data_IF_472194011724
#
_entry.id   IF_472194011724
#
_cell.length_a   1.000
_cell.length_b   1.000
_cell.length_c   1.000
_cell.angle_alpha   90.00
_cell.angle_beta   90.00
_cell.angle_gamma   90.00
#
_symmetry.space_group_name_H-M   'P 1'
#
loop_
_entity.id
_entity.type
_entity.pdbx_description
1 polymer ?
#
# COMPACT_ATOMS: atom_id res chain seq x y z
N UNK A 1 -2.53 27.95 -16.71
CA UNK A 1 -1.85 28.58 -15.95
C UNK A 1 -1.17 27.35 -15.43
N UNK A 2 0.29 27.59 -15.58
CA UNK A 2 0.95 26.07 -15.03
C UNK A 2 1.36 26.34 -13.65
N UNK A 3 1.33 25.32 -12.68
CA UNK A 3 1.45 25.36 -11.26
C UNK A 3 2.86 25.62 -11.46
N UNK A 4 3.00 26.66 -10.08
CA UNK A 4 4.82 26.98 -10.00
C UNK A 4 5.49 26.05 -9.38
N UNK A 5 6.48 25.68 -10.22
CA UNK A 5 7.59 23.95 -9.63
C UNK A 5 8.46 24.82 -8.80
N UNK A 6 8.52 24.33 -7.64
CA UNK A 6 9.70 24.78 -6.70
C UNK A 6 11.02 24.53 -7.25
N UNK A 7 12.31 25.04 -7.44
CA UNK A 7 13.06 24.74 -7.94
C UNK A 7 14.08 23.56 -7.29
N UNK A 8 14.61 22.61 -8.24
CA UNK A 8 14.94 21.09 -7.44
C UNK A 8 16.31 21.34 -6.44
N UNK A 9 17.09 22.55 -6.44
CA UNK A 9 18.20 22.82 -5.30
C UNK A 9 18.07 22.44 -4.20
N UNK A 10 16.71 22.36 -3.22
CA UNK A 10 16.38 21.78 -2.11
C UNK A 10 15.79 20.00 -2.13
N UNK A 11 15.70 19.68 -3.06
CA UNK A 11 14.97 18.45 -3.12
C UNK A 11 16.23 17.40 -2.92
N UNK A 12 16.11 16.80 -1.43
CA UNK A 12 17.03 15.48 -0.90
C UNK A 12 16.32 14.62 -1.04
N UNK A 13 16.41 13.37 -1.74
CA UNK A 13 15.90 12.23 -1.35
C UNK A 13 16.78 11.56 0.02
N UNK A 14 16.43 11.55 1.31
CA UNK A 14 16.68 11.27 2.36
C UNK A 14 17.07 9.80 2.48
N UNK A 15 15.51 9.21 1.92
CA UNK A 15 15.51 7.82 2.72
C UNK A 15 14.54 6.81 0.74
N UNK A 16 15.78 5.94 0.77
CA UNK A 16 14.83 5.04 -0.39
C UNK A 16 14.67 3.83 0.12
N UNK A 17 13.48 3.50 0.26
CA UNK A 17 12.72 2.20 0.54
C UNK A 17 12.50 1.66 -0.45
N UNK A 18 13.09 0.25 -0.29
CA UNK A 18 12.93 -0.93 -1.68
C UNK A 18 11.70 -1.66 -1.33
N UNK A 19 10.45 -0.94 -2.10
CA UNK A 19 9.39 -1.86 -1.72
C UNK A 19 8.74 -2.84 -2.67
N UNK A 20 8.02 -3.74 -2.47
CA UNK A 20 7.24 -4.82 -3.60
C UNK A 20 6.80 -4.58 -4.97
N UNK A 21 7.32 -3.42 -5.56
CA UNK A 21 7.08 -3.39 -6.98
C UNK A 21 7.78 -3.55 -7.80
N UNK A 22 8.87 -4.44 -7.25
CA UNK A 22 10.30 -5.19 -8.22
C UNK A 22 10.88 -6.40 -8.08
N UNK A 23 9.83 -8.07 -8.23
CA UNK A 23 10.71 -9.00 -7.93
C UNK A 23 12.07 -9.39 -8.17
N UNK A 24 12.76 -8.46 -8.20
CA UNK A 24 13.92 -8.59 -8.58
C UNK A 24 14.81 -7.84 -7.46
N UNK A 25 14.00 -6.95 -6.62
CA UNK A 25 14.97 -6.49 -5.39
C UNK A 25 14.87 -6.99 -4.08
N UNK A 26 14.72 -8.35 -4.12
CA UNK A 26 14.73 -8.71 -2.33
C UNK A 26 13.85 -7.99 -1.06
N UNK A 27 13.57 -8.71 -0.93
CA UNK A 27 12.80 -7.96 0.71
C UNK A 27 13.33 -7.26 1.56
N UNK A 28 13.25 -6.34 2.24
CA UNK A 28 13.68 -5.18 3.06
C UNK A 28 13.01 -5.11 4.05
N UNK A 29 14.22 -5.16 5.22
CA UNK A 29 13.49 -4.57 7.08
C UNK A 29 14.14 -3.50 7.16
N UNK A 30 13.51 -2.64 7.67
CA UNK A 30 13.96 -1.91 8.09
C UNK A 30 15.11 -1.81 9.70
N UNK A 31 14.94 -2.78 10.68
CA UNK A 31 15.82 -3.56 11.56
C UNK A 31 15.73 -5.02 11.55
N UNK A 32 16.27 -5.32 12.62
CA UNK A 32 16.94 -7.05 12.31
C UNK A 32 15.17 -7.37 12.77
N UNK A 33 14.40 -7.04 13.65
CA UNK A 33 13.56 -7.60 14.76
C UNK A 33 12.38 -7.90 13.07
N UNK A 34 12.46 -6.99 12.44
CA UNK A 34 11.11 -7.25 11.10
C UNK A 34 12.30 -8.41 9.94
N UNK A 35 13.42 -8.01 9.61
CA UNK A 35 14.30 -9.00 9.46
C UNK A 35 13.74 -10.29 9.58
N UNK A 36 13.87 -10.76 10.53
CA UNK A 36 13.91 -12.10 11.60
C UNK A 36 12.04 -12.72 11.23
N UNK A 37 11.07 -11.80 11.27
CA UNK A 37 9.70 -12.04 11.71
C UNK A 37 8.86 -11.96 10.40
N UNK A 38 9.93 -11.69 8.85
CA UNK A 38 9.01 -11.05 7.53
C UNK A 38 9.78 -12.17 6.69
N UNK A 39 10.86 -12.54 7.29
CA UNK A 39 11.70 -12.87 5.33
C UNK A 39 11.95 -14.49 5.62
N UNK A 40 11.98 -15.06 4.81
CA UNK A 40 12.30 -16.71 4.49
C UNK A 40 13.74 -16.80 4.94
N UNK A 41 14.57 -17.88 5.26
CA UNK A 41 15.59 -17.97 6.40
C UNK A 41 17.09 -17.99 4.99
N UNK A 42 17.04 -18.11 3.81
CA UNK A 42 17.34 -18.17 3.06
C UNK A 42 17.46 -16.80 1.89
N UNK A 43 16.92 -15.82 2.05
CA UNK A 43 17.39 -14.59 1.47
C UNK A 43 18.20 -13.83 2.25
N UNK A 44 18.87 -13.39 1.26
CA UNK A 44 19.87 -12.59 1.66
C UNK A 44 19.69 -11.05 2.03
N UNK A 45 20.07 -10.08 3.16
CA UNK A 45 19.75 -8.92 3.35
C UNK A 45 20.89 -7.85 3.16
N UNK A 46 20.40 -6.70 2.56
CA UNK A 46 20.83 -5.38 2.38
C UNK A 46 20.45 -4.42 3.30
N UNK A 47 21.11 -4.89 4.43
CA UNK A 47 20.82 -3.64 5.87
C UNK A 47 22.25 -2.70 5.69
N UNK A 48 21.83 -1.07 5.89
CA UNK A 48 22.97 -0.02 6.28
C UNK A 48 23.20 -0.29 7.52
N UNK A 49 24.34 -0.73 7.97
CA UNK A 49 24.92 -0.86 9.36
C UNK A 49 24.93 0.50 9.99
N UNK A 50 25.26 0.38 11.26
CA UNK A 50 25.65 1.29 11.96
C UNK A 50 26.21 2.69 11.70
N UNK A 51 27.45 2.26 11.00
CA UNK A 51 29.00 3.37 10.14
C UNK A 51 28.25 4.16 9.25
N UNK A 52 27.21 2.92 7.81
CA UNK A 52 26.67 3.71 7.06
C UNK A 52 25.90 4.94 7.33
N UNK A 53 24.84 4.59 8.60
CA UNK A 53 23.47 5.43 8.92
C UNK A 53 24.45 6.61 9.61
N UNK A 54 25.56 6.96 10.25
CA UNK A 54 26.42 7.72 10.72
C UNK A 54 26.92 8.24 9.50
N UNK A 55 27.67 7.69 8.25
CA UNK A 55 27.98 8.36 7.12
C UNK A 55 27.05 9.19 6.13
N UNK A 56 25.75 8.40 6.14
CA UNK A 56 24.87 8.88 5.49
C UNK A 56 24.48 10.55 6.37
N UNK A 57 24.26 10.38 7.51
CA UNK A 57 23.68 11.57 8.54
C UNK A 57 24.89 12.85 8.29
N UNK A 58 26.50 12.60 8.62
CA UNK A 58 27.37 13.01 7.58
C UNK A 58 27.30 13.79 6.35
N UNK A 59 26.83 13.01 5.57
CA UNK A 59 26.89 13.60 4.20
C UNK A 59 25.64 14.28 4.03
N UNK A 60 24.46 13.88 4.72
CA UNK A 60 23.74 14.90 4.70
C UNK A 60 23.63 16.43 5.57
N UNK A 61 24.70 16.47 6.36
CA UNK A 61 24.81 17.64 6.63
C UNK A 61 25.75 18.86 6.24
N UNK A 62 26.64 18.04 5.24
CA UNK A 62 27.56 18.50 3.90
C UNK A 62 26.62 19.03 2.83
N UNK A 63 25.58 18.17 2.33
CA UNK A 63 24.76 18.54 1.63
C UNK A 63 23.81 19.62 1.80
N UNK A 64 23.04 20.03 2.72
CA UNK A 64 22.85 20.84 3.50
C UNK A 64 22.68 22.04 3.75
N UNK A 65 24.27 22.15 3.88
CA UNK A 65 25.22 23.29 3.70
C UNK A 65 25.37 24.27 2.30
N UNK A 66 25.28 22.64 1.82
CA UNK A 66 25.52 23.01 0.05
C UNK A 66 24.73 23.78 -0.38
N UNK A 67 23.69 23.62 -0.18
CA UNK A 67 22.56 23.83 -0.60
C UNK A 67 21.97 25.28 -0.56
N UNK A 68 22.30 25.37 1.34
CA UNK A 68 22.22 26.90 1.93
C UNK A 68 22.71 27.85 1.09
N UNK A 69 24.07 27.30 0.85
CA UNK A 69 25.09 28.32 0.29
C UNK A 69 24.50 28.28 -1.18
N UNK A 70 24.06 27.45 -2.60
CA UNK A 70 23.64 27.77 -3.38
C UNK A 70 22.41 28.70 -3.19
N UNK A 71 21.92 28.59 -2.66
CA UNK A 71 19.82 29.54 -2.37
C UNK A 71 20.67 30.86 -1.49
N UNK A 72 21.62 31.12 -1.30
CA UNK A 72 22.44 32.81 -0.87
C UNK A 72 23.31 33.04 -1.98
N UNK A 73 23.85 32.87 -2.60
CA UNK A 73 25.00 32.92 -3.85
C UNK A 73 24.34 32.52 -4.98
N UNK A 74 22.83 31.88 -5.08
CA UNK A 74 22.50 31.76 -6.66
C UNK A 74 21.04 32.63 -6.75
N UNK A 75 20.96 32.88 -7.80
CA UNK A 75 19.59 33.84 -8.17
C UNK A 75 18.23 32.66 -8.44
N UNK A 76 18.65 31.68 -7.98
CA UNK A 76 17.39 30.32 -8.05
C UNK A 76 15.92 31.12 -7.36
N UNK A 77 16.40 31.35 -5.97
CA UNK A 77 15.49 32.11 -4.81
C UNK A 77 14.77 33.02 -5.44
N UNK A 78 15.29 34.08 -5.76
CA UNK A 78 15.16 35.31 -5.99
C UNK A 78 13.84 35.01 -7.41
N UNK A 79 14.37 34.99 -7.95
CA UNK A 79 13.45 34.16 -9.74
C UNK A 79 12.59 33.45 -9.35
N UNK A 80 12.55 32.28 -7.95
CA UNK A 80 11.75 31.32 -7.81
C UNK A 80 10.45 32.73 -7.11
N UNK A 81 10.85 33.35 -6.03
CA UNK A 81 10.26 34.46 -5.20
C UNK A 81 9.55 35.38 -6.45
N UNK A 82 10.36 35.61 -7.63
CA UNK A 82 9.23 36.49 -8.47
C UNK A 82 8.02 35.89 -9.25
N UNK A 83 8.16 34.90 -9.17
CA UNK A 83 7.49 33.67 -9.82
C UNK A 83 6.58 33.23 -9.27
N UNK A 84 6.66 33.41 -7.76
CA UNK A 84 5.59 33.46 -7.03
C UNK A 84 4.61 34.05 -6.97
N UNK A 85 5.23 35.94 -7.22
CA UNK A 85 4.24 36.99 -6.88
C UNK A 85 3.74 37.03 -8.18
N UNK A 86 4.09 36.42 -8.90
CA UNK A 86 3.23 36.30 -10.19
C UNK A 86 2.08 35.78 -10.37
N UNK A 87 1.54 34.63 -9.37
CA UNK A 87 1.03 33.38 -9.04
C UNK A 87 0.03 34.21 -8.28
N UNK A 88 -1.32 34.92 -9.06
CA UNK A 88 -2.45 35.16 -8.47
C UNK A 88 -3.84 33.65 -8.12
N UNK A 89 -4.00 34.27 -6.62
CA UNK A 89 -5.43 33.37 -6.61
C UNK A 89 -6.14 33.52 -7.73
N UNK A 90 -7.13 32.19 -8.11
CA UNK A 90 -7.80 32.18 -8.63
C UNK A 90 -9.08 32.67 -8.21
N UNK A 91 -9.80 33.14 -9.14
CA UNK A 91 -10.47 33.91 -9.01
C UNK A 91 -12.14 33.50 -8.14
N UNK A 92 -12.99 34.16 -7.46
CA UNK A 92 -14.18 33.45 -6.92
C UNK A 92 -14.90 32.65 -7.72
N UNK A 93 -15.07 32.97 -9.07
CA UNK A 93 -15.73 32.05 -10.24
C UNK A 93 -14.87 30.70 -10.49
N UNK A 94 -13.44 30.94 -10.73
CA UNK A 94 -12.88 29.87 -10.66
C UNK A 94 -12.59 28.61 -9.98
N UNK A 95 -12.92 29.41 -8.35
CA UNK A 95 -12.58 28.70 -7.31
C UNK A 95 -13.91 27.56 -7.25
N UNK A 96 -14.63 28.47 -7.55
CA UNK A 96 -16.38 27.81 -7.81
C UNK A 96 -16.48 26.04 -9.14
N UNK A 97 -15.88 26.75 -10.25
CA UNK A 97 -15.78 25.82 -11.27
C UNK A 97 -14.89 24.51 -10.43
N UNK A 98 -13.60 25.07 -10.01
CA UNK A 98 -13.01 23.89 -9.62
C UNK A 98 -13.72 23.15 -8.15
N UNK A 99 -14.18 23.82 -7.55
CA UNK A 99 -15.45 23.21 -6.45
C UNK A 99 -15.90 22.12 -7.19
N UNK A 100 -16.72 22.56 -8.28
CA UNK A 100 -18.01 21.88 -9.08
C UNK A 100 -16.88 20.68 -9.90
N UNK A 101 -16.16 20.84 -10.06
CA UNK A 101 -14.50 19.34 -10.48
C UNK A 101 -14.89 18.64 -9.85
N UNK A 102 -14.23 19.22 -8.32
CA UNK A 102 -14.24 18.34 -7.24
C UNK A 102 -15.76 17.53 -7.24
N UNK A 103 -16.45 17.83 -6.84
CA UNK A 103 -17.62 16.89 -6.80
C UNK A 103 -18.01 16.32 -8.08
N UNK A 104 -17.96 16.62 -9.06
CA UNK A 104 -17.89 15.80 -9.95
C UNK A 104 -16.89 14.50 -10.15
N UNK A 105 -15.33 14.94 -9.98
CA UNK A 105 -14.36 13.63 -9.32
C UNK A 105 -14.67 12.80 -8.41
N UNK A 106 -15.17 13.45 -7.52
CA UNK A 106 -15.89 12.39 -6.22
C UNK A 106 -17.15 11.81 -6.72
N UNK A 107 -17.86 12.32 -7.54
CA UNK A 107 -19.15 11.71 -8.02
C UNK A 107 -18.45 10.30 -8.71
N UNK A 108 -18.06 10.55 -9.94
CA UNK A 108 -17.22 9.63 -10.85
C UNK A 108 -16.54 8.36 -10.01
N UNK A 109 -15.84 9.01 -8.87
CA UNK A 109 -14.87 8.63 -8.04
C UNK A 109 -16.27 6.92 -7.58
N UNK A 110 -17.43 7.63 -6.86
CA UNK A 110 -17.76 6.96 -6.17
C UNK A 110 -18.58 5.82 -7.06
N UNK A 111 -19.18 6.26 -8.65
CA UNK A 111 -19.80 5.40 -9.65
C UNK A 111 -18.93 4.26 -9.98
N UNK A 112 -17.51 4.49 -10.32
CA UNK A 112 -16.10 3.61 -10.97
C UNK A 112 -16.26 3.09 -9.43
N UNK A 113 -15.65 3.22 -8.44
CA UNK A 113 -16.02 1.87 -7.00
C UNK A 113 -17.00 1.01 -7.15
N UNK A 114 -17.96 1.66 -7.57
CA UNK A 114 -19.70 0.88 -7.55
C UNK A 114 -19.10 -0.05 -8.37
N UNK A 115 -19.23 0.12 -9.77
CA UNK A 115 -19.12 -0.20 -10.97
C UNK A 115 -17.51 -1.77 -10.14
N UNK A 116 -16.69 -1.00 -10.61
CA UNK A 116 -15.52 -2.22 -10.07
C UNK A 116 -15.74 -2.97 -8.65
N UNK A 117 -16.96 -2.31 -7.36
CA UNK A 117 -17.04 -3.83 -6.78
C UNK A 117 -17.90 -4.95 -7.31
N UNK A 118 -19.52 -4.29 -8.26
CA UNK A 118 -19.47 -5.17 -9.13
C UNK A 118 -19.27 -6.30 -10.29
N UNK A 119 -18.12 -5.93 -10.57
CA UNK A 119 -17.04 -6.97 -11.78
C UNK A 119 -16.07 -7.11 -10.53
N UNK A 120 -16.20 -7.12 -9.44
CA UNK A 120 -15.02 -8.08 -8.51
C UNK A 120 -15.60 -9.24 -8.03
N UNK A 121 -17.16 -8.91 -7.77
CA UNK A 121 -17.85 -10.11 -7.48
C UNK A 121 -18.48 -11.10 -8.25
N UNK A 122 -18.74 -10.52 -9.48
CA UNK A 122 -18.58 -11.46 -10.93
C UNK A 122 -17.61 -12.09 -10.40
N UNK A 123 -16.28 -11.66 -10.73
CA UNK A 123 -15.12 -12.19 -11.01
C UNK A 123 -14.72 -13.06 -9.70
N UNK A 124 -14.92 -12.88 -8.43
CA UNK A 124 -15.18 -13.82 -7.36
C UNK A 124 -16.06 -15.16 -7.69
N UNK A 125 -17.18 -14.78 -7.95
CA UNK A 125 -18.03 -15.98 -8.33
C UNK A 125 -17.60 -16.92 -9.15
N UNK A 126 -16.91 -16.48 -10.71
CA UNK A 126 -16.58 -16.87 -11.47
C UNK A 126 -15.24 -17.72 -10.74
N UNK A 127 -14.51 -17.41 -10.24
CA UNK A 127 -13.29 -17.87 -9.99
C UNK A 127 -13.49 -19.06 -8.60
N UNK A 128 -14.57 -19.16 -7.47
CA UNK A 128 -15.16 -19.93 -6.81
C UNK A 128 -15.56 -20.90 -7.87
N UNK A 129 -16.51 -20.95 -8.85
CA UNK A 129 -16.85 -22.21 -9.30
C UNK A 129 -16.00 -22.37 -10.21
N UNK A 130 -14.84 -22.45 -10.16
CA UNK A 130 -13.71 -23.11 -11.32
C UNK A 130 -12.43 -23.41 -11.84
N UNK A 131 -12.30 -21.95 -10.63
CA UNK A 131 -10.76 -21.94 -10.42
C UNK A 131 -9.81 -22.12 -9.71
N UNK A 132 -8.19 -23.08 -10.34
CA UNK A 132 -7.56 -23.45 -9.64
C UNK A 132 -6.55 -22.43 -8.74
N UNK A 133 -6.41 -21.55 -9.29
CA UNK A 133 -5.84 -20.24 -8.62
C UNK A 133 -6.30 -20.15 -6.93
N UNK A 134 -5.86 -19.83 -6.18
CA UNK A 134 -6.24 -18.52 -4.88
C UNK A 134 -6.22 -17.30 -5.20
N UNK A 135 -5.37 -16.94 -6.39
CA UNK A 135 -5.53 -15.20 -7.05
C UNK A 135 -7.08 -15.14 -7.33
N UNK A 136 -7.39 -14.24 -6.88
CA UNK A 136 -8.87 -13.68 -7.45
C UNK A 136 -9.96 -14.43 -6.39
N UNK A 137 -9.88 -15.13 -5.34
CA UNK A 137 -10.76 -15.76 -4.40
C UNK A 137 -11.22 -14.37 -3.54
N UNK A 138 -9.85 -13.31 -3.17
CA UNK A 138 -9.95 -12.62 -1.76
C UNK A 138 -10.47 -11.05 -2.45
N UNK A 139 -10.90 -10.44 -2.07
CA UNK A 139 -11.32 -8.96 -1.86
C UNK A 139 -9.86 -8.21 -2.63
N UNK A 140 -9.92 -7.40 -3.45
CA UNK A 140 -8.78 -6.57 -3.56
C UNK A 140 -7.94 -5.95 -2.59
N UNK A 141 -8.20 -5.31 -2.00
CA UNK A 141 -8.12 -5.08 -0.35
C UNK A 141 -7.72 -6.23 0.91
N UNK A 142 -8.27 -7.30 0.78
CA UNK A 142 -8.33 -7.91 1.61
C UNK A 142 -6.63 -7.80 2.32
N UNK A 143 -5.73 -8.27 1.58
CA UNK A 143 -4.76 -8.23 2.01
C UNK A 143 -4.11 -6.97 3.06
N UNK A 144 -4.33 -5.67 2.52
CA UNK A 144 -3.99 -4.51 2.95
C UNK A 144 -5.10 -4.59 4.31
N UNK A 145 -6.34 -4.77 4.21
CA UNK A 145 -6.81 -4.65 5.65
C UNK A 145 -6.55 -5.29 6.65
N UNK A 146 -6.30 -6.97 6.30
CA UNK A 146 -6.09 -7.90 7.17
C UNK A 146 -4.43 -7.31 7.70
N UNK A 147 -3.48 -6.68 7.07
CA UNK A 147 -2.50 -6.07 7.60
C UNK A 147 -2.41 -5.14 8.43
N UNK A 148 -3.81 -4.28 8.34
CA UNK A 148 -4.22 -3.06 9.27
C UNK A 148 -4.37 -4.03 10.50
N UNK A 149 -5.81 -4.28 10.83
CA UNK A 149 -6.73 -4.76 11.53
C UNK A 149 -6.01 -6.15 12.54
N UNK A 150 -4.79 -6.80 11.90
CA UNK A 150 -4.08 -7.74 13.00
C UNK A 150 -2.65 -7.45 13.33
N UNK A 151 -2.37 -5.92 12.46
CA UNK A 151 -0.71 -5.46 12.32
C UNK A 151 0.24 -6.64 12.02
N UNK A 152 -0.20 -6.88 10.94
CA UNK A 152 0.82 -7.87 10.66
C UNK A 152 1.83 -7.37 9.35
N UNK A 153 3.33 -7.57 9.75
CA UNK A 153 3.65 -7.18 8.56
C UNK A 153 3.23 -7.96 6.84
N UNK A 154 3.44 -7.43 5.73
CA UNK A 154 3.73 -8.27 4.76
C UNK A 154 4.47 -9.51 4.64
N UNK A 155 4.13 -10.34 4.25
CA UNK A 155 4.86 -11.59 4.44
C UNK A 155 4.24 -13.01 4.13
N UNK A 156 5.34 -14.42 4.79
CA UNK A 156 4.72 -15.91 4.76
C UNK A 156 3.28 -16.02 5.91
N UNK A 157 2.92 -15.32 6.87
CA UNK A 157 2.13 -15.39 7.96
C UNK A 157 0.55 -14.93 6.73
N UNK A 158 0.73 -13.54 5.83
CA UNK A 158 -0.33 -13.44 5.16
C UNK A 158 -0.38 -14.04 4.39
N UNK A 159 0.24 -14.68 3.84
CA UNK A 159 -0.07 -15.51 2.18
C UNK A 159 -0.88 -16.60 3.23
N UNK A 160 -0.07 -17.49 3.87
CA UNK A 160 -1.02 -19.02 4.68
C UNK A 160 -2.02 -18.22 5.03
N UNK A 161 -2.63 -17.16 5.39
CA UNK A 161 -3.98 -16.58 6.05
C UNK A 161 -4.91 -16.60 4.80
N UNK A 162 -4.01 -16.04 4.02
CA UNK A 162 -4.78 -16.07 2.40
C UNK A 162 -5.17 -17.28 1.84
N UNK A 163 -4.08 -18.47 2.16
CA UNK A 163 -4.41 -20.23 1.34
C UNK A 163 -5.38 -20.66 2.56
N UNK A 164 -5.13 -20.20 3.76
CA UNK A 164 -6.20 -21.34 5.04
C UNK A 164 -7.76 -20.79 4.36
N UNK A 165 -8.06 -19.47 4.06
CA UNK A 165 -9.30 -18.71 3.74
C UNK A 165 -9.85 -19.10 2.27
N UNK A 166 -9.00 -19.04 1.23
CA UNK A 166 -9.18 -19.53 0.09
C UNK A 166 -9.90 -21.52 0.08
N UNK A 167 -9.07 -21.97 0.51
CA UNK A 167 -9.49 -23.39 1.08
C UNK A 167 -10.57 -23.82 1.16
N UNK A 168 -11.11 -22.98 2.18
CA UNK A 168 -12.57 -23.13 3.08
C UNK A 168 -13.29 -22.24 2.31
N UNK A 169 -13.38 -21.34 1.51
CA UNK A 169 -14.41 -20.30 0.82
C UNK A 169 -14.63 -21.81 -0.61
N UNK A 170 -13.45 -22.28 -0.69
CA UNK A 170 -13.92 -23.19 -1.67
C UNK A 170 -14.51 -24.48 -1.34
N UNK A 171 -14.11 -24.91 -0.08
CA UNK A 171 -15.12 -25.75 0.61
C UNK A 171 -16.43 -25.17 0.91
N UNK A 172 -16.88 -24.45 1.54
CA UNK A 172 -18.10 -23.71 1.31
C UNK A 172 -18.55 -23.74 0.53
N UNK A 173 -18.34 -23.21 -0.71
CA UNK A 173 -18.87 -23.11 -1.94
C UNK A 173 -19.54 -24.36 -2.44
N UNK A 174 -18.67 -25.94 -2.12
CA UNK A 174 -19.06 -27.04 -2.46
C UNK A 174 -19.74 -27.73 -1.17
N UNK A 175 -19.83 -27.20 -0.49
CA UNK A 175 -20.49 -27.59 1.12
C UNK A 175 -21.38 -26.36 1.59
N UNK A 176 -22.38 -25.84 1.34
CA UNK A 176 -22.65 -24.40 1.76
C UNK A 176 -22.67 -24.60 3.33
N UNK A 177 -23.32 -25.71 3.69
CA UNK A 177 -24.04 -25.90 5.12
C UNK A 177 -22.94 -25.90 6.31
N UNK A 178 -21.66 -26.12 5.42
CA UNK A 178 -20.53 -25.67 6.62
C UNK A 178 -20.04 -23.97 6.73
N UNK A 179 -20.85 -23.56 5.83
CA UNK A 179 -20.58 -21.89 5.62
C UNK A 179 -20.97 -21.33 7.26
N UNK A 180 -20.39 -20.32 7.96
CA UNK A 180 -20.49 -19.84 8.76
C UNK A 180 -21.95 -19.32 8.63
N UNK A 181 -22.63 -19.52 9.83
CA UNK A 181 -23.83 -18.60 9.65
C UNK A 181 -23.71 -17.03 9.75
N UNK A 182 -24.44 -16.36 8.86
CA UNK A 182 -25.08 -14.94 8.27
C UNK A 182 -23.66 -14.60 7.33
N UNK A 183 -22.54 -15.46 7.32
CA UNK A 183 -21.61 -15.05 6.11
C UNK A 183 -22.43 -14.72 4.45
N UNK A 184 -21.96 -13.67 4.04
CA UNK A 184 -22.59 -14.03 2.80
C UNK A 184 -21.23 -14.61 1.26
N UNK A 185 -22.02 -14.90 0.50
CA UNK A 185 -21.62 -15.80 -0.59
C UNK A 185 -21.57 -14.38 -1.92
N UNK A 186 -20.51 -14.21 -2.45
CA UNK A 186 -18.86 -14.59 -2.14
C UNK A 186 -18.75 -13.53 -0.82
N UNK A 187 -18.19 -13.59 0.63
CA UNK A 187 -17.59 -12.88 1.70
C UNK A 187 -17.36 -11.82 1.45
N UNK A 188 -17.43 -10.74 2.02
CA UNK A 188 -16.75 -9.53 2.27
C UNK A 188 -15.73 -9.30 2.94
N UNK A 189 -14.88 -8.49 3.15
CA UNK A 189 -13.83 -8.20 3.91
C UNK A 189 -13.98 -8.21 5.36
N UNK A 190 -15.05 -7.37 5.46
CA UNK A 190 -15.13 -7.84 6.83
C UNK A 190 -15.64 -8.72 7.89
N UNK A 191 -16.04 -9.87 6.93
CA UNK A 191 -16.61 -11.24 7.46
C UNK A 191 -15.80 -12.21 7.91
N UNK A 192 -14.67 -11.82 6.56
CA UNK A 192 -13.40 -12.37 6.76
C UNK A 192 -12.52 -12.21 7.56
N UNK A 193 -12.87 -10.88 8.05
CA UNK A 193 -11.71 -10.55 9.13
C UNK A 193 -12.06 -10.94 10.80
N UNK A 194 -13.21 -10.38 10.94
CA UNK A 194 -14.17 -11.30 11.86
C UNK A 194 -13.73 -12.81 12.26
N UNK A 195 -13.84 -13.79 11.09
CA UNK A 195 -13.67 -15.25 11.30
C UNK A 195 -12.01 -15.02 11.64
N UNK A 196 -11.27 -14.31 11.15
CA UNK A 196 -9.57 -14.79 11.34
C UNK A 196 -9.57 -14.50 13.25
N UNK A 197 -10.34 -12.79 13.58
CA UNK A 197 -10.08 -12.97 14.94
C UNK A 197 -10.84 -14.01 15.75
N UNK A 198 -12.13 -14.77 15.21
CA UNK A 198 -12.59 -15.81 16.14
C UNK A 198 -11.79 -16.95 15.99
N UNK A 199 -11.18 -16.99 14.68
CA UNK A 199 -10.63 -18.45 14.93
C UNK A 199 -8.91 -18.64 15.24
N UNK A 200 -8.15 -17.04 15.28
CA UNK A 200 -6.78 -16.67 15.72
C UNK A 200 -6.19 -16.41 14.91
N UNK A 201 -4.88 -15.55 14.62
CA UNK A 201 -4.44 -15.58 13.39
C UNK A 201 -2.92 -16.71 13.36
N UNK A 202 -2.90 -17.21 14.51
CA UNK A 202 -1.76 -18.43 14.32
C UNK A 202 -2.43 -19.74 14.01
N UNK A 203 -3.25 -19.93 14.50
CA UNK A 203 -3.96 -21.13 14.14
C UNK A 203 -4.44 -20.90 13.23
N UNK A 204 -5.34 -20.15 11.92
CA UNK A 204 -5.41 -19.98 10.75
C UNK A 204 -4.04 -19.84 9.88
N UNK A 205 -2.97 -19.57 10.37
CA UNK A 205 -1.86 -19.26 9.84
C UNK A 205 -0.72 -20.50 9.39
N UNK A 206 -0.81 -21.25 10.46
CA UNK A 206 -0.57 -22.52 10.50
C UNK A 206 -1.68 -23.68 9.83
N UNK A 207 -2.51 -23.51 9.43
CA UNK A 207 -3.64 -24.38 8.80
C UNK A 207 -3.29 -23.96 6.84
N UNK A 208 -2.63 -22.58 7.09
CA UNK A 208 -2.83 -22.04 5.49
C UNK A 208 -0.74 -22.73 5.48
N UNK A 209 -0.07 -22.98 5.70
CA UNK A 209 1.26 -24.07 6.10
C UNK A 209 1.06 -25.21 5.59
N UNK A 210 0.07 -25.54 6.00
CA UNK A 210 -0.35 -26.90 5.92
C UNK A 210 -0.80 -28.18 4.36
N UNK A 211 -1.36 -26.30 3.89
CA UNK A 211 -2.45 -26.78 2.47
C UNK A 211 -1.20 -26.64 1.52
#
# INVERSE_FOLDING_TARGET
MHMPLAPPTGLLLRTAGFCEMDQRAGFCAMDQEQATSCMLPDAGFVLVDGDGTASAGAFGEEIEANVERQWREGSELQEWTAKLAEVRVPSGATLEELRAKVAECERQEAEFRASQAAADRRRREERLAGGSSFVGVMPRRFAADLMVRFRLVPGWRVTNLQHALSTRLRHWESHPDERPEGMSSPPETRELLDLIAKVGVEALSEEGART
#
